data_IF_823309430555
#
_entry.id   IF_823309430555
#
_cell.length_a   1.000
_cell.length_b   1.000
_cell.length_c   1.000
_cell.angle_alpha   90.00
_cell.angle_beta   90.00
_cell.angle_gamma   90.00
#
_symmetry.space_group_name_H-M   'P 1'
#
loop_
_entity.id
_entity.type
_entity.pdbx_description
1 polymer ?
#
# COMPACT_ATOMS: atom_id res chain seq x y z
N UNK A 1 0.44 40.93 -43.83
CA UNK A 1 -0.32 40.35 -41.92
C UNK A 1 -0.55 38.71 -42.51
N UNK A 2 0.60 38.30 -42.53
CA UNK A 2 1.07 36.42 -42.73
C UNK A 2 1.79 35.65 -41.47
N UNK A 3 2.55 37.32 -40.84
CA UNK A 3 3.70 36.78 -39.93
C UNK A 3 2.76 36.28 -38.33
N UNK A 4 1.62 36.89 -38.27
CA UNK A 4 0.98 36.77 -36.84
C UNK A 4 0.37 35.91 -36.26
N UNK A 5 0.26 34.56 -37.41
CA UNK A 5 -0.38 33.33 -36.88
C UNK A 5 1.21 32.42 -36.58
N UNK A 6 2.18 32.24 -36.62
CA UNK A 6 2.76 31.89 -36.37
C UNK A 6 3.60 31.77 -34.85
N UNK A 7 3.21 33.11 -34.65
CA UNK A 7 3.29 33.43 -32.87
C UNK A 7 2.46 33.00 -32.43
N UNK A 8 1.19 32.74 -32.41
CA UNK A 8 0.15 32.23 -31.44
C UNK A 8 0.05 30.69 -31.63
N UNK A 9 0.52 29.93 -32.86
CA UNK A 9 0.61 28.53 -32.33
C UNK A 9 1.98 28.16 -31.65
N UNK A 10 2.79 29.08 -31.67
CA UNK A 10 4.18 28.28 -30.69
C UNK A 10 4.14 28.81 -29.45
N UNK A 11 3.43 29.47 -29.22
CA UNK A 11 3.16 29.75 -27.05
C UNK A 11 1.87 29.13 -26.69
N UNK A 12 0.71 28.06 -27.21
CA UNK A 12 0.41 26.92 -27.20
C UNK A 12 0.46 26.14 -26.55
N UNK A 13 2.20 25.77 -27.74
CA UNK A 13 2.72 24.07 -26.94
C UNK A 13 3.38 24.25 -25.63
N UNK A 14 3.76 25.55 -25.19
CA UNK A 14 4.53 25.94 -24.01
C UNK A 14 3.89 25.10 -22.60
N UNK A 15 2.41 24.77 -22.54
CA UNK A 15 1.50 24.82 -21.46
C UNK A 15 1.40 23.40 -20.93
N UNK A 16 1.29 22.21 -21.87
CA UNK A 16 1.54 20.85 -21.69
C UNK A 16 2.17 20.24 -20.88
N UNK A 17 3.87 20.85 -20.66
CA UNK A 17 4.97 20.47 -20.20
C UNK A 17 5.17 19.91 -18.19
N UNK A 18 3.64 20.21 -17.85
CA UNK A 18 3.60 20.34 -16.53
C UNK A 18 2.23 18.82 -16.07
N UNK A 19 1.81 18.25 -16.95
CA UNK A 19 1.10 17.66 -16.52
C UNK A 19 1.24 16.21 -16.16
N UNK A 20 1.60 15.94 -14.45
CA UNK A 20 0.97 14.97 -14.37
C UNK A 20 2.32 14.35 -13.42
N UNK A 21 3.13 14.88 -12.38
CA UNK A 21 3.51 13.96 -11.69
C UNK A 21 2.39 13.25 -10.76
N UNK A 22 1.65 12.55 -11.37
CA UNK A 22 0.25 12.04 -10.28
C UNK A 22 0.69 11.43 -9.21
N UNK A 23 0.64 11.36 -8.00
CA UNK A 23 1.18 11.00 -6.56
C UNK A 23 0.52 9.24 -6.55
N UNK A 24 0.99 8.64 -6.09
CA UNK A 24 0.79 7.14 -6.13
C UNK A 24 -0.67 7.40 -5.12
N UNK A 25 -1.91 6.64 -5.41
CA UNK A 25 -2.75 6.87 -4.75
C UNK A 25 -2.49 5.47 -3.38
N UNK A 26 -3.31 6.36 -2.52
CA UNK A 26 -2.95 5.71 -0.73
C UNK A 26 -4.00 4.20 -0.42
N UNK A 27 -3.45 3.48 -0.09
CA UNK A 27 -4.32 2.55 0.06
C UNK A 27 -3.96 1.74 1.70
N UNK A 28 -5.22 1.77 2.37
CA UNK A 28 -5.26 1.44 4.08
C UNK A 28 -5.87 0.02 3.82
N UNK A 29 -5.15 -0.83 4.32
CA UNK A 29 -5.32 -1.87 5.09
C UNK A 29 -5.68 -2.23 6.61
N UNK A 30 -6.34 -2.70 7.27
CA UNK A 30 -6.50 -2.85 8.34
C UNK A 30 -5.84 -4.22 8.76
N UNK A 31 -5.24 -4.72 9.38
CA UNK A 31 -4.53 -5.41 10.13
C UNK A 31 -4.69 -5.49 12.13
N UNK A 32 -5.88 -6.45 11.99
CA UNK A 32 -6.56 -6.66 13.18
C UNK A 32 -6.33 -7.77 13.63
N UNK A 33 -5.20 -8.49 14.35
CA UNK A 33 -4.59 -9.75 14.62
C UNK A 33 -4.88 -9.74 16.35
N UNK A 34 -5.45 -8.70 16.96
CA UNK A 34 -6.36 -8.95 18.41
C UNK A 34 -7.19 -9.46 18.60
N UNK A 35 -8.42 -8.89 17.63
CA UNK A 35 -9.81 -9.36 17.57
C UNK A 35 -10.06 -10.67 17.12
N UNK A 36 -9.12 -11.20 16.14
CA UNK A 36 -9.06 -11.97 15.42
C UNK A 36 -8.54 -13.39 15.87
N UNK A 37 -9.13 -14.35 16.16
CA UNK A 37 -8.31 -15.74 16.57
C UNK A 37 -7.32 -16.27 15.19
N UNK A 38 -6.18 -16.66 15.77
CA UNK A 38 -5.38 -16.98 14.74
C UNK A 38 -5.31 -17.97 14.31
N UNK A 39 -6.38 -19.21 14.20
CA UNK A 39 -7.05 -19.75 12.97
C UNK A 39 -7.77 -19.53 11.79
N UNK A 40 -8.28 -17.84 12.26
CA UNK A 40 -9.52 -16.97 11.17
C UNK A 40 -8.38 -15.91 10.61
N UNK A 41 -7.19 -15.66 11.23
CA UNK A 41 -5.85 -14.72 11.20
C UNK A 41 -5.75 -14.76 9.27
N UNK A 42 -6.28 -13.78 8.49
CA UNK A 42 -5.25 -13.90 6.73
C UNK A 42 -3.96 -12.90 6.94
N UNK A 43 -3.40 -12.41 7.73
CA UNK A 43 -2.14 -11.52 7.72
C UNK A 43 -1.74 -11.90 9.22
N UNK A 44 -0.97 -12.33 9.15
CA UNK A 44 0.38 -12.52 10.30
C UNK A 44 2.04 -11.12 10.32
N UNK A 45 2.05 -11.11 11.37
CA UNK A 45 2.82 -10.07 11.57
C UNK A 45 3.78 -10.55 12.70
N UNK A 46 5.14 -9.83 12.24
CA UNK A 46 6.40 -9.72 12.98
C UNK A 46 7.19 -9.40 12.71
N UNK A 47 8.47 -9.90 12.94
CA UNK A 47 9.91 -9.13 12.99
C UNK A 47 11.01 -9.43 12.76
N UNK A 48 11.91 -9.57 11.89
CA UNK A 48 13.08 -9.95 11.22
C UNK A 48 14.01 -9.02 11.45
N UNK A 49 15.26 -9.37 11.89
CA UNK A 49 16.16 -8.25 12.34
C UNK A 49 15.41 -6.76 12.18
N UNK A 50 15.97 -5.45 11.66
CA UNK A 50 14.94 -4.44 11.50
C UNK A 50 14.05 -3.85 10.58
N UNK A 51 13.42 -5.29 9.99
CA UNK A 51 12.26 -5.12 9.27
C UNK A 51 10.97 -5.80 10.45
N UNK A 52 10.04 -4.93 10.18
CA UNK A 52 8.50 -5.33 10.60
C UNK A 52 7.88 -5.98 9.17
N UNK A 53 7.39 -7.18 9.16
CA UNK A 53 6.83 -8.04 7.77
C UNK A 53 5.01 -8.34 8.42
N UNK A 54 4.23 -8.01 7.38
CA UNK A 54 3.14 -8.63 7.08
C UNK A 54 3.34 -9.64 5.63
N UNK A 55 2.55 -11.23 6.52
CA UNK A 55 2.82 -11.62 5.91
C UNK A 55 1.33 -12.42 5.17
N UNK A 56 0.44 -12.49 4.21
CA UNK A 56 -1.05 -12.76 3.83
C UNK A 56 -0.95 -13.93 3.55
N UNK A 57 -1.62 -14.74 3.74
CA UNK A 57 -1.94 -16.09 3.80
C UNK A 57 -3.37 -16.71 3.12
N UNK A 58 -3.72 -17.11 2.44
CA UNK A 58 -5.14 -17.86 1.97
C UNK A 58 -4.92 -18.80 2.42
N UNK A 59 -6.28 -19.12 3.58
CA UNK A 59 -6.25 -20.73 3.96
C UNK A 59 -7.25 -21.85 3.46
N UNK A 60 -7.16 -21.48 1.93
CA UNK A 60 -8.35 -22.06 1.67
C UNK A 60 -7.92 -23.33 0.98
N UNK A 61 -6.89 -23.92 0.64
CA UNK A 61 -6.05 -25.10 0.73
C UNK A 61 -4.62 -25.24 1.58
N UNK A 62 -4.45 -26.39 2.77
CA UNK A 62 -2.97 -26.76 2.73
C UNK A 62 -2.40 -27.09 1.40
N UNK A 63 -0.83 -27.05 1.01
CA UNK A 63 -0.41 -26.25 1.95
C UNK A 63 -0.62 -24.46 1.76
N UNK A 64 -0.47 -23.39 2.97
CA UNK A 64 -0.50 -22.05 3.13
C UNK A 64 0.15 -22.12 2.27
N UNK A 65 -0.70 -21.11 0.60
CA UNK A 65 0.36 -20.57 -0.28
C UNK A 65 0.21 -18.85 0.41
N UNK A 66 1.42 -18.93 0.32
CA UNK A 66 1.80 -17.37 1.20
C UNK A 66 1.33 -16.46 -0.92
N UNK A 67 0.28 -15.65 -0.73
CA UNK A 67 0.02 -14.94 -1.89
C UNK A 67 1.06 -13.28 -1.88
N UNK A 68 0.90 -12.54 -0.77
CA UNK A 68 1.62 -11.05 -0.34
C UNK A 68 1.94 -11.19 0.81
N UNK A 69 3.72 -10.65 0.27
CA UNK A 69 4.56 -9.94 1.68
C UNK A 69 4.71 -9.01 1.51
N UNK A 70 4.56 -7.84 3.15
CA UNK A 70 5.38 -6.86 2.61
C UNK A 70 6.13 -6.26 3.89
N UNK A 71 6.96 -4.94 3.37
CA UNK A 71 8.09 -5.04 4.59
C UNK A 71 7.86 -3.88 5.26
N UNK A 72 8.09 -3.15 6.30
CA UNK A 72 8.13 -1.95 6.67
C UNK A 72 9.97 -1.79 7.52
N UNK A 73 10.74 -0.94 6.82
CA UNK A 73 12.08 -0.77 7.18
C UNK A 73 11.88 -0.06 8.82
N UNK A 74 12.59 -0.95 9.74
CA UNK A 74 12.15 -0.45 11.58
C UNK A 74 12.04 1.10 11.48
N UNK A 75 13.23 1.52 11.10
CA UNK A 75 13.86 3.01 10.58
C UNK A 75 12.32 3.94 10.17
N UNK A 76 10.94 3.66 9.83
CA UNK A 76 10.03 3.98 9.44
C UNK A 76 8.71 3.61 10.20
N UNK A 77 8.82 2.73 10.69
CA UNK A 77 8.25 2.27 11.96
C UNK A 77 7.21 3.25 12.56
N UNK A 78 5.95 3.78 12.59
CA UNK A 78 5.31 4.48 13.27
C UNK A 78 5.29 5.96 12.87
N UNK A 79 4.80 6.25 11.59
CA UNK A 79 4.27 7.48 11.13
C UNK A 79 3.31 8.27 11.44
N UNK A 80 2.83 7.46 12.48
CA UNK A 80 1.67 8.17 13.57
C UNK A 80 0.79 6.79 14.38
N UNK A 81 0.79 7.19 15.87
CA UNK A 81 -0.10 6.30 16.65
C UNK A 81 -1.42 6.61 16.55
N UNK A 82 -2.32 6.09 16.71
CA UNK A 82 -3.55 6.96 16.80
C UNK A 82 -4.56 6.10 18.72
N UNK A 83 -4.86 7.18 19.77
CA UNK A 83 -5.99 6.58 19.94
C UNK A 83 -7.44 6.48 19.77
N UNK A 84 -7.82 5.55 19.30
CA UNK A 84 -8.53 4.65 18.61
C UNK A 84 -8.86 4.72 17.22
N UNK A 85 -9.51 3.75 16.55
CA UNK A 85 -9.17 3.52 15.16
C UNK A 85 -9.68 4.65 14.20
N UNK A 86 -8.50 5.26 13.18
CA UNK A 86 -9.09 6.11 12.79
C UNK A 86 -9.62 5.87 11.54
N UNK A 87 -10.67 6.75 10.82
CA UNK A 87 -11.50 6.78 9.78
C UNK A 87 -11.37 6.98 8.75
N UNK A 88 -10.72 5.98 7.94
CA UNK A 88 -9.86 6.03 6.69
C UNK A 88 -10.83 4.90 5.84
N UNK A 89 -10.92 4.82 4.67
CA UNK A 89 -11.67 3.83 4.09
C UNK A 89 -10.43 2.99 3.36
N UNK A 90 -10.83 1.60 4.00
CA UNK A 90 -9.85 0.23 4.03
C UNK A 90 -10.18 -0.79 3.25
N UNK A 91 -9.41 -1.11 2.42
CA UNK A 91 -9.31 -1.99 1.29
C UNK A 91 -9.60 -3.50 2.20
N UNK A 92 -10.56 -4.39 1.44
CA UNK A 92 -10.54 -6.06 1.72
C UNK A 92 -9.31 -6.57 1.41
N UNK A 93 -8.54 -7.62 2.10
CA UNK A 93 -8.06 -8.69 0.79
C UNK A 93 -8.06 -9.24 -0.07
N UNK A 94 -9.20 -9.69 -0.55
CA UNK A 94 -9.01 -9.73 -2.22
C UNK A 94 -9.09 -8.27 -3.11
N UNK A 95 -9.30 -7.54 -2.51
CA UNK A 95 -9.49 -6.27 -3.45
C UNK A 95 -7.98 -5.67 -3.82
N UNK A 96 -7.07 -5.90 -2.41
CA UNK A 96 -5.67 -5.55 -2.32
C UNK A 96 -5.22 -7.08 -2.72
N UNK A 97 -5.36 -7.83 -3.04
CA UNK A 97 -4.56 -8.71 -3.88
C UNK A 97 -4.95 -8.72 -5.57
N UNK A 98 -6.00 -8.30 -5.95
CA UNK A 98 -6.55 -7.64 -7.27
C UNK A 98 -6.12 -6.69 -7.75
N UNK A 99 -5.56 -5.77 -7.01
CA UNK A 99 -4.80 -4.44 -6.91
C UNK A 99 -2.91 -4.87 -7.39
N UNK A 100 -2.74 -5.72 -6.46
CA UNK A 100 -1.02 -5.90 -6.66
C UNK A 100 -0.92 -6.91 -7.92
N UNK A 101 -1.78 -7.99 -8.33
CA UNK A 101 -2.20 -8.77 -9.50
C UNK A 101 -2.36 -7.93 -10.27
N UNK A 102 -3.01 -7.09 -11.00
CA UNK A 102 -3.37 -5.73 -11.78
C UNK A 102 -1.79 -5.04 -11.84
N UNK A 103 -1.13 -4.62 -11.16
CA UNK A 103 -0.42 -3.15 -10.84
C UNK A 103 1.37 -4.16 -11.49
N UNK A 104 1.50 -5.63 -10.56
CA UNK A 104 2.37 -6.07 -10.65
C UNK A 104 3.62 -5.40 -10.85
N UNK A 105 4.86 -5.46 -10.77
CA UNK A 105 6.05 -4.90 -10.91
C UNK A 105 5.83 -2.99 -10.67
N UNK A 106 4.39 -2.27 -11.07
CA UNK A 106 4.33 -0.86 -11.27
C UNK A 106 3.24 -0.37 -9.88
N UNK A 107 3.41 -1.92 -8.99
CA UNK A 107 2.93 -1.41 -7.68
C UNK A 107 3.00 -0.08 -6.36
N UNK A 108 4.24 0.01 -6.61
CA UNK A 108 4.60 0.75 -5.93
C UNK A 108 4.64 2.14 -6.48
N UNK A 109 4.65 2.29 -7.81
CA UNK A 109 4.35 3.36 -8.58
C UNK A 109 2.91 4.34 -9.00
N UNK A 110 2.02 3.24 -8.48
CA UNK A 110 0.65 3.29 -8.88
C UNK A 110 -0.18 3.94 -7.62
N UNK A 111 0.51 3.05 -5.95
CA UNK A 111 -0.04 2.87 -4.98
C UNK A 111 0.99 3.07 -4.13
N UNK A 112 0.66 3.68 -3.01
CA UNK A 112 1.55 3.69 -1.34
C UNK A 112 0.07 3.12 -0.67
N UNK A 113 0.46 1.98 -0.45
CA UNK A 113 0.43 0.83 0.79
C UNK A 113 0.34 1.39 2.35
N UNK A 114 -0.48 1.86 3.08
CA UNK A 114 -0.32 1.61 4.57
C UNK A 114 -1.45 0.78 5.60
N UNK A 115 -0.37 0.25 6.04
CA UNK A 115 -0.94 -1.41 7.20
C UNK A 115 -1.49 -0.77 8.35
N UNK A 116 -2.35 -0.04 8.82
CA UNK A 116 -3.01 0.07 9.83
C UNK A 116 -2.97 -0.99 10.64
N UNK A 117 -2.26 -0.93 12.05
CA UNK A 117 -2.06 -2.16 12.68
C UNK A 117 -2.65 -1.79 14.01
N UNK A 118 -3.55 -3.17 14.31
CA UNK A 118 -4.67 -2.91 15.92
C UNK A 118 -3.26 -3.43 17.25
N UNK A 119 -3.43 -2.30 17.79
CA UNK A 119 -2.57 -2.91 19.04
C UNK A 119 -3.13 -2.80 20.49
N UNK A 120 -2.56 -2.68 21.57
CA UNK A 120 -3.03 -3.57 22.56
C UNK A 120 -3.66 -1.70 23.28
N UNK A 121 -4.58 -1.73 24.42
CA UNK A 121 -5.56 -0.65 24.49
C UNK A 121 -5.81 0.04 23.39
N UNK A 122 -6.79 -0.43 22.41
CA UNK A 122 -7.46 0.44 21.10
C UNK A 122 -6.52 1.27 20.33
N UNK A 123 -5.31 1.15 20.51
CA UNK A 123 -4.15 2.14 19.95
C UNK A 123 -4.26 1.08 18.63
N UNK A 124 -3.49 2.26 17.54
CA UNK A 124 -3.14 1.68 16.22
C UNK A 124 -2.32 2.42 15.36
N UNK A 125 -1.55 2.00 15.23
CA UNK A 125 -0.21 2.60 14.51
C UNK A 125 -0.72 2.28 12.79
N UNK A 126 -0.33 2.78 12.06
CA UNK A 126 -0.06 3.33 10.96
C UNK A 126 1.09 3.12 10.07
N UNK A 127 1.72 1.90 9.31
CA UNK A 127 2.82 1.86 8.69
C UNK A 127 3.02 1.93 7.20
N UNK A 128 3.67 2.54 6.68
CA UNK A 128 4.25 2.73 5.36
C UNK A 128 4.39 1.39 5.21
N UNK A 129 4.05 0.62 4.03
CA UNK A 129 5.02 -0.40 3.49
C UNK A 129 5.16 -0.61 2.18
N UNK A 130 6.20 -1.54 1.91
CA UNK A 130 6.49 -1.79 0.28
C UNK A 130 6.48 -3.49 0.55
N UNK A 131 6.11 -3.79 -0.96
CA UNK A 131 5.85 -5.23 -1.35
C UNK A 131 7.49 -5.73 -1.43
N UNK A 132 7.22 -6.98 -0.25
CA UNK A 132 8.46 -8.04 -0.47
C UNK A 132 9.04 -8.37 -1.91
N UNK A 133 9.86 -7.91 -2.68
CA UNK A 133 10.31 -8.91 -3.64
C UNK A 133 10.25 -10.24 -3.48
N UNK A 134 9.14 -11.36 -3.98
CA UNK A 134 9.17 -13.11 -3.87
C UNK A 134 8.04 -13.47 -4.14
N UNK A 135 7.13 -12.60 -4.29
CA UNK A 135 6.08 -13.21 -5.04
C UNK A 135 4.87 -12.88 -5.55
N UNK A 136 5.58 -11.84 -6.87
CA UNK A 136 4.47 -11.85 -7.63
C UNK A 136 4.84 -12.18 -8.94
N UNK A 137 5.03 -13.61 -8.89
CA UNK A 137 5.17 -14.15 -10.78
C UNK A 137 3.83 -14.46 -11.07
#
# INVERSE_FOLDING_TARGET
MKFSIIVVIALLCGNFANAQITKPKEIYFLADTLSTPKESRIVGIGTESDLHYYQFYCKCLPPYVFDLAFVCPEKKLREKTYINKPELKYTSYPELLQLVLKAGALFEKQYTLYIVEALPNKQFTKNRVSLANGQGG
#
